data_IF_059861026546
#
_entry.id   IF_059861026546
#
_cell.length_a   1.000
_cell.length_b   1.000
_cell.length_c   1.000
_cell.angle_alpha   90.00
_cell.angle_beta   90.00
_cell.angle_gamma   90.00
#
_symmetry.space_group_name_H-M   'P 1'
#
loop_
_entity.id
_entity.type
_entity.pdbx_description
1 polymer ?
#
# COMPACT_ATOMS: atom_id res chain seq x y z
N UNK A 1 16.87 -17.22 27.46
CA UNK A 1 16.14 -16.64 26.72
C UNK A 1 15.55 -17.55 25.89
N UNK A 2 14.50 -17.90 25.20
CA UNK A 2 13.82 -19.45 24.14
C UNK A 2 15.38 -19.89 23.20
N UNK A 3 15.94 -18.59 22.50
CA UNK A 3 16.74 -18.89 21.38
C UNK A 3 18.34 -18.97 21.88
N UNK A 4 18.60 -19.63 23.34
CA UNK A 4 19.59 -20.75 23.81
C UNK A 4 19.28 -22.20 23.89
N UNK A 5 17.99 -22.07 23.39
CA UNK A 5 17.34 -23.65 23.69
C UNK A 5 17.26 -24.23 22.29
N UNK A 6 17.65 -23.05 21.09
CA UNK A 6 16.75 -24.04 19.47
C UNK A 6 18.58 -24.02 19.14
N UNK A 7 18.14 -24.89 18.42
CA UNK A 7 19.44 -25.20 17.14
C UNK A 7 19.50 -24.54 15.95
N UNK A 8 20.62 -24.53 15.18
CA UNK A 8 20.90 -23.93 13.97
C UNK A 8 20.35 -22.28 13.80
N UNK A 9 20.52 -21.50 15.39
CA UNK A 9 20.15 -20.30 15.35
C UNK A 9 20.76 -19.26 14.13
N UNK A 10 20.36 -18.13 13.53
CA UNK A 10 21.11 -17.05 12.69
C UNK A 10 19.75 -16.13 12.82
N UNK A 11 20.71 -14.99 13.37
CA UNK A 11 20.36 -13.52 13.03
C UNK A 11 19.83 -13.32 11.74
N UNK A 12 18.64 -12.63 11.96
CA UNK A 12 17.79 -11.89 10.38
C UNK A 12 17.66 -10.66 10.30
N UNK A 13 17.69 -10.04 11.51
CA UNK A 13 17.60 -8.27 11.85
C UNK A 13 17.54 -8.02 13.28
N UNK A 14 17.27 -7.25 13.62
CA UNK A 14 16.72 -6.37 14.62
C UNK A 14 16.01 -7.48 15.17
N UNK A 15 16.37 -7.66 16.74
CA UNK A 15 15.00 -8.94 17.04
C UNK A 15 14.70 -9.95 16.76
N UNK A 16 15.09 -10.44 15.45
CA UNK A 16 14.83 -11.50 14.59
C UNK A 16 15.88 -12.39 14.36
N UNK A 17 15.48 -13.83 14.79
CA UNK A 17 16.28 -14.95 14.16
C UNK A 17 15.39 -16.24 13.48
N UNK A 18 16.25 -16.90 13.07
CA UNK A 18 15.83 -18.45 12.18
C UNK A 18 16.29 -19.34 12.74
N UNK A 19 15.99 -20.30 13.30
CA UNK A 19 16.16 -21.79 13.57
C UNK A 19 15.78 -22.69 13.16
N UNK A 20 16.31 -23.79 13.36
CA UNK A 20 15.51 -25.25 13.77
C UNK A 20 14.27 -25.42 14.09
N UNK A 21 13.04 -26.11 13.48
CA UNK A 21 12.15 -26.32 14.82
C UNK A 21 12.47 -27.82 15.31
N UNK A 22 11.82 -27.39 16.87
CA UNK A 22 12.10 -28.70 17.61
C UNK A 22 11.17 -29.86 17.07
N UNK A 23 9.81 -29.36 16.84
CA UNK A 23 8.57 -29.96 16.72
C UNK A 23 8.70 -31.17 15.85
N UNK A 24 9.37 -30.92 14.39
CA UNK A 24 9.94 -31.71 13.79
C UNK A 24 11.40 -32.25 13.44
N UNK A 25 11.55 -33.37 12.72
CA UNK A 25 12.92 -33.13 12.15
C UNK A 25 13.43 -31.85 11.14
N UNK A 26 13.69 -31.24 11.41
CA UNK A 26 14.07 -29.87 10.81
C UNK A 26 15.88 -29.70 10.35
N UNK A 27 15.64 -30.00 9.00
CA UNK A 27 17.31 -29.78 8.65
C UNK A 27 18.17 -28.61 8.25
N UNK A 28 16.92 -27.72 7.73
CA UNK A 28 17.06 -26.63 7.41
C UNK A 28 16.24 -25.32 8.35
N UNK A 29 16.73 -24.42 9.09
CA UNK A 29 15.74 -23.63 9.63
C UNK A 29 14.82 -22.70 9.22
N UNK A 30 13.79 -23.84 9.81
CA UNK A 30 12.50 -23.39 9.42
C UNK A 30 11.33 -23.30 9.98
N UNK A 31 12.08 -22.46 11.21
CA UNK A 31 11.17 -21.77 12.63
C UNK A 31 12.02 -20.14 11.93
N UNK A 32 10.68 -19.15 12.06
CA UNK A 32 10.92 -17.52 12.22
C UNK A 32 10.86 -17.59 13.72
N UNK A 33 12.05 -16.39 14.13
CA UNK A 33 11.66 -16.25 15.58
C UNK A 33 11.48 -14.53 15.87
N UNK A 34 10.65 -14.13 16.01
CA UNK A 34 10.75 -12.67 16.46
C UNK A 34 10.32 -12.26 17.87
N UNK A 35 11.39 -11.63 18.22
CA UNK A 35 11.07 -10.59 20.02
C UNK A 35 10.61 -9.29 19.74
N UNK A 36 9.27 -9.11 20.44
CA UNK A 36 8.51 -7.50 20.47
C UNK A 36 8.61 -7.47 22.10
N UNK A 37 8.38 -6.33 22.40
CA UNK A 37 7.84 -5.51 23.55
C UNK A 37 7.42 -6.24 24.73
N UNK A 38 6.21 -7.27 24.23
CA UNK A 38 5.45 -8.22 25.20
C UNK A 38 5.45 -9.21 24.89
N UNK A 39 6.51 -10.21 24.06
CA UNK A 39 6.14 -11.41 23.65
C UNK A 39 7.09 -11.63 22.53
N UNK A 40 7.10 -13.27 22.27
CA UNK A 40 7.73 -13.64 21.52
C UNK A 40 7.17 -14.29 20.54
N UNK A 41 7.15 -14.20 19.17
CA UNK A 41 6.58 -14.60 17.84
C UNK A 41 7.48 -15.73 17.15
N UNK A 42 6.25 -16.54 17.44
CA UNK A 42 7.18 -18.09 16.45
C UNK A 42 6.08 -18.31 15.28
N UNK A 43 6.80 -18.84 14.16
CA UNK A 43 6.31 -19.44 12.80
C UNK A 43 7.38 -20.19 12.68
N UNK A 44 6.19 -21.54 12.50
CA UNK A 44 6.98 -22.64 11.90
C UNK A 44 6.72 -22.74 9.82
N UNK A 45 7.46 -22.59 9.02
CA UNK A 45 7.30 -22.55 7.86
C UNK A 45 6.52 -23.96 7.10
N UNK A 46 7.13 -24.88 7.83
CA UNK A 46 6.76 -26.50 7.93
C UNK A 46 5.40 -26.81 8.27
N UNK A 47 4.77 -25.83 8.87
CA UNK A 47 3.55 -25.90 9.65
C UNK A 47 2.98 -26.79 11.16
N UNK A 48 3.91 -26.46 11.78
CA UNK A 48 3.99 -27.16 13.26
C UNK A 48 3.49 -26.13 13.52
N UNK A 49 2.36 -26.25 14.78
CA UNK A 49 1.66 -25.40 15.67
C UNK A 49 2.89 -24.78 16.28
N UNK A 50 2.52 -23.73 17.52
CA UNK A 50 2.71 -22.80 18.50
C UNK A 50 3.28 -24.31 19.65
N UNK A 51 1.96 -24.10 20.00
CA UNK A 51 2.42 -25.12 21.20
C UNK A 51 2.85 -26.63 20.73
N UNK A 52 2.84 -27.37 19.94
CA UNK A 52 4.25 -28.27 19.92
C UNK A 52 5.37 -27.63 19.56
N UNK A 53 6.02 -26.84 19.65
CA UNK A 53 6.91 -26.02 19.34
C UNK A 53 7.31 -25.92 20.59
N UNK A 54 6.28 -25.16 21.67
CA UNK A 54 6.55 -24.82 23.36
C UNK A 54 6.86 -26.52 23.84
N UNK A 55 5.84 -27.48 23.78
CA UNK A 55 5.86 -28.29 24.16
C UNK A 55 7.35 -29.27 24.26
N UNK A 56 7.91 -28.97 22.74
CA UNK A 56 9.01 -29.64 22.63
C UNK A 56 10.33 -29.09 23.16
N UNK A 57 10.31 -27.98 23.58
CA UNK A 57 11.20 -26.96 24.56
C UNK A 57 10.80 -27.11 25.96
N UNK A 58 9.80 -28.29 26.44
CA UNK A 58 9.24 -27.76 27.57
C UNK A 58 8.98 -26.52 28.52
N UNK A 59 8.67 -26.23 27.22
CA UNK A 59 7.62 -24.34 27.83
C UNK A 59 6.07 -24.65 27.41
N UNK A 60 5.43 -23.73 28.16
CA UNK A 60 3.88 -23.53 27.53
C UNK A 60 3.99 -22.02 26.80
N UNK A 61 2.66 -22.22 25.99
CA UNK A 61 2.17 -20.99 25.25
C UNK A 61 2.21 -19.34 26.18
N UNK A 62 2.14 -19.44 27.69
CA UNK A 62 2.29 -18.37 27.98
C UNK A 62 3.90 -17.81 28.23
N UNK A 63 4.85 -19.04 28.49
CA UNK A 63 6.08 -18.45 28.40
C UNK A 63 6.57 -17.63 27.27
N UNK A 64 5.46 -17.47 26.65
CA UNK A 64 6.29 -16.56 24.97
C UNK A 64 5.69 -15.18 25.16
N UNK A 65 5.17 -14.86 26.54
CA UNK A 65 4.79 -13.69 26.84
C UNK A 65 5.21 -13.33 27.55
N UNK A 66 5.83 -11.90 27.80
CA UNK A 66 6.58 -11.28 29.13
C UNK A 66 5.21 -10.82 30.41
N UNK A 67 5.37 -10.76 31.48
CA UNK A 67 4.56 -10.57 32.63
C UNK A 67 3.96 -8.88 32.35
N UNK A 68 4.45 -7.96 31.72
CA UNK A 68 4.10 -6.82 31.31
C UNK A 68 2.30 -7.20 30.77
N UNK A 69 1.91 -6.33 31.51
CA UNK A 69 0.45 -6.06 31.34
C UNK A 69 -0.14 -5.17 29.53
N UNK A 70 1.20 -4.63 29.42
CA UNK A 70 1.08 -3.96 27.89
C UNK A 70 0.90 -4.97 26.71
N UNK A 71 -0.59 -4.62 26.53
CA UNK A 71 -1.40 -5.01 25.46
C UNK A 71 -0.74 -3.77 25.00
N UNK A 72 0.03 -3.66 23.81
CA UNK A 72 0.26 -2.62 22.60
C UNK A 72 -0.75 -2.22 22.23
N UNK A 73 -1.15 -1.07 22.50
CA UNK A 73 -2.50 -0.30 21.72
C UNK A 73 -2.72 -1.15 20.33
N UNK A 74 -3.80 -2.03 19.90
CA UNK A 74 -3.93 -2.07 18.35
C UNK A 74 -3.96 -1.24 16.98
N UNK A 75 -3.76 -0.04 18.05
CA UNK A 75 -3.69 1.44 16.69
C UNK A 75 -2.30 1.71 16.52
N UNK A 76 -1.34 1.33 17.41
CA UNK A 76 -0.10 1.30 16.98
C UNK A 76 0.38 1.09 15.63
N UNK A 77 -0.29 -0.30 15.37
CA UNK A 77 0.26 -0.53 13.91
C UNK A 77 -1.11 -0.46 13.26
N UNK A 78 -2.25 0.25 13.14
CA UNK A 78 -3.44 0.05 12.51
C UNK A 78 -2.58 0.21 11.07
N UNK A 79 -2.86 -0.87 9.93
CA UNK A 79 -3.25 -0.21 8.84
C UNK A 79 -4.15 0.39 8.78
N UNK A 80 -3.93 1.34 7.80
CA UNK A 80 -4.87 2.94 7.23
C UNK A 80 -6.61 1.62 6.90
N UNK A 81 -7.27 1.95 7.33
CA UNK A 81 -8.05 2.00 6.80
C UNK A 81 -8.59 1.97 5.82
N UNK A 82 -9.53 1.53 5.07
CA UNK A 82 -9.81 1.32 3.81
C UNK A 82 -10.12 2.34 3.02
N UNK A 83 -11.10 3.55 4.46
CA UNK A 83 -11.25 5.08 3.71
C UNK A 83 -10.10 5.97 3.99
N UNK A 84 -9.68 5.72 4.48
CA UNK A 84 -7.82 6.78 4.54
C UNK A 84 -6.81 6.39 3.17
N UNK A 85 -7.27 4.97 2.42
CA UNK A 85 -6.54 4.53 2.00
C UNK A 85 -6.80 5.36 0.70
N UNK A 86 -8.36 4.99 -0.10
CA UNK A 86 -8.99 5.41 -0.75
C UNK A 86 -9.13 7.09 -0.97
N UNK A 87 -9.46 8.14 -0.02
CA UNK A 87 -9.04 9.29 0.35
C UNK A 87 -7.97 9.89 -0.06
N UNK A 88 -6.82 9.15 0.00
CA UNK A 88 -5.54 9.23 -0.14
C UNK A 88 -5.22 9.30 -1.77
N UNK A 89 -5.50 8.37 -1.83
CA UNK A 89 -5.68 8.12 -3.48
C UNK A 89 -6.80 9.26 -4.44
N UNK A 90 -7.82 9.57 -3.60
CA UNK A 90 -8.92 10.23 -4.51
C UNK A 90 -7.93 11.65 -4.30
N UNK A 91 -7.15 12.14 -3.65
CA UNK A 91 -6.65 13.03 -3.55
C UNK A 91 -5.99 13.41 -4.30
N UNK A 92 -4.62 12.36 -4.65
CA UNK A 92 -3.73 12.47 -5.93
C UNK A 92 -4.38 12.59 -6.98
N UNK A 93 -5.48 11.37 -7.26
CA UNK A 93 -6.01 11.43 -8.83
C UNK A 93 -6.58 12.59 -8.92
N UNK A 94 -7.21 13.63 -7.87
CA UNK A 94 -7.89 15.23 -8.28
C UNK A 94 -6.69 15.63 -8.66
N UNK A 95 -5.40 15.64 -7.82
CA UNK A 95 -4.23 16.84 -8.42
C UNK A 95 -4.04 16.21 -10.03
N UNK A 96 -4.10 14.88 -10.15
CA UNK A 96 -3.68 14.88 -11.55
C UNK A 96 -4.39 15.17 -12.44
N UNK A 97 -5.70 15.17 -12.24
CA UNK A 97 -6.73 15.67 -13.17
C UNK A 97 -6.23 17.01 -13.19
N UNK A 98 -6.85 17.45 -12.18
CA UNK A 98 -5.94 19.43 -12.41
C UNK A 98 -4.97 19.59 -13.27
N UNK A 99 -3.93 18.77 -13.16
CA UNK A 99 -2.93 19.19 -13.75
C UNK A 99 -3.28 19.38 -15.37
N UNK A 100 -3.63 17.92 -15.58
CA UNK A 100 -4.15 17.87 -17.10
C UNK A 100 -5.42 19.08 -17.67
N UNK A 101 -5.77 19.04 -16.96
CA UNK A 101 -6.89 20.15 -17.13
C UNK A 101 -6.37 22.02 -17.53
N UNK A 102 -5.38 21.90 -16.46
CA UNK A 102 -4.51 23.25 -16.76
C UNK A 102 -3.37 22.93 -17.72
N UNK A 103 -2.93 21.89 -18.36
CA UNK A 103 -1.99 21.75 -19.64
C UNK A 103 -3.25 21.84 -20.61
N UNK A 104 -3.62 21.79 -20.49
CA UNK A 104 -5.01 21.99 -21.67
C UNK A 104 -5.72 23.59 -22.04
N UNK A 105 -6.08 24.20 -20.72
CA UNK A 105 -6.12 25.32 -21.10
C UNK A 105 -5.08 26.76 -21.36
N UNK A 106 -3.84 25.70 -20.83
CA UNK A 106 -2.86 26.44 -21.31
C UNK A 106 -2.30 26.33 -22.60
N UNK A 107 -2.52 25.19 -23.74
CA UNK A 107 -2.97 24.66 -24.74
C UNK A 107 -3.83 25.63 -25.85
N UNK A 108 -5.31 26.02 -25.04
CA UNK A 108 -6.21 26.45 -25.77
C UNK A 108 -5.74 27.65 -25.88
N UNK A 109 -5.40 28.47 -24.54
CA UNK A 109 -5.08 30.09 -24.80
C UNK A 109 -3.88 30.71 -25.48
N UNK A 110 -3.01 29.45 -25.85
CA UNK A 110 -1.47 29.72 -26.91
C UNK A 110 -1.96 29.92 -28.36
N UNK A 111 -3.19 28.88 -28.42
CA UNK A 111 -4.17 28.62 -29.67
C UNK A 111 -4.82 30.15 -30.22
N UNK A 112 -5.76 30.41 -28.77
CA UNK A 112 -7.04 31.59 -29.19
C UNK A 112 -5.83 32.61 -29.50
N UNK A 113 -4.64 32.87 -28.98
CA UNK A 113 -3.62 33.67 -29.07
C UNK A 113 -2.94 33.84 -30.03
N UNK A 114 -2.96 32.77 -30.77
CA UNK A 114 -2.45 32.46 -32.30
C UNK A 114 -3.21 32.92 -33.19
N UNK A 115 -4.65 32.88 -33.03
CA UNK A 115 -5.59 32.92 -33.88
C UNK A 115 -6.12 34.74 -33.86
N UNK A 116 -5.93 35.34 -32.62
CA UNK A 116 -5.79 36.71 -32.09
C UNK A 116 -4.60 37.34 -33.08
N UNK A 117 -3.24 36.72 -33.18
CA UNK A 117 -2.31 37.09 -33.54
C UNK A 117 -2.42 36.98 -35.14
N UNK A 118 -3.43 36.54 -35.70
CA UNK A 118 -2.97 36.39 -37.16
C UNK A 118 -2.22 35.34 -37.47
N UNK A 119 -1.92 34.45 -36.57
CA UNK A 119 -0.43 33.88 -36.60
C UNK A 119 -0.85 32.29 -37.26
N UNK A 120 -2.19 32.10 -36.56
CA UNK A 120 -2.80 31.00 -36.92
C UNK A 120 -4.63 30.90 -37.67
N UNK A 121 -4.89 30.36 -38.61
CA UNK A 121 -6.16 30.44 -39.24
C UNK A 121 -7.07 29.89 -38.31
N UNK A 122 -8.57 30.12 -37.76
CA UNK A 122 -9.45 29.19 -37.10
C UNK A 122 -9.40 27.93 -37.94
N UNK A 123 -9.62 28.02 -39.22
CA UNK A 123 -9.54 26.66 -39.34
C UNK A 123 -8.66 25.58 -38.96
N UNK A 124 -7.19 26.25 -38.88
CA UNK A 124 -6.40 25.28 -38.62
C UNK A 124 -6.33 25.34 -37.15
N UNK A 125 -6.96 26.35 -36.25
CA UNK A 125 -6.83 26.01 -34.88
C UNK A 125 -7.83 24.83 -34.67
N UNK A 126 -9.20 25.33 -35.14
CA UNK A 126 -10.06 24.23 -35.20
C UNK A 126 -9.67 22.74 -35.55
N UNK A 127 -8.55 22.37 -36.24
CA UNK A 127 -7.83 21.01 -36.64
C UNK A 127 -6.87 20.87 -35.30
N UNK A 128 -6.71 22.08 -34.85
CA UNK A 128 -5.24 21.59 -33.68
C UNK A 128 -6.08 21.35 -32.49
N UNK A 129 -7.78 21.91 -31.89
CA UNK A 129 -8.09 21.67 -31.25
C UNK A 129 -8.74 20.54 -30.78
N UNK A 130 -8.96 19.79 -32.03
CA UNK A 130 -9.93 18.45 -32.19
C UNK A 130 -9.10 17.77 -31.53
N UNK A 131 -8.05 17.30 -31.16
CA UNK A 131 -7.32 16.48 -30.96
C UNK A 131 -7.43 16.61 -29.35
N UNK A 132 -7.22 18.00 -28.99
CA UNK A 132 -7.47 18.28 -27.24
C UNK A 132 -8.72 17.87 -26.93
N UNK A 133 -9.60 18.12 -27.45
CA UNK A 133 -10.79 17.87 -27.01
C UNK A 133 -12.18 16.28 -26.93
N UNK A 134 -11.05 15.65 -27.55
CA UNK A 134 -11.61 14.29 -27.74
C UNK A 134 -11.62 13.84 -26.76
N UNK A 135 -10.74 13.83 -25.74
CA UNK A 135 -11.30 13.29 -23.98
C UNK A 135 -11.12 14.67 -23.03
N UNK A 136 -11.48 15.85 -23.66
CA UNK A 136 -11.72 16.89 -22.28
C UNK A 136 -13.25 16.67 -21.77
N UNK A 137 -14.32 15.80 -21.92
CA UNK A 137 -15.08 16.01 -21.28
C UNK A 137 -15.35 14.85 -20.43
N UNK A 138 -14.43 13.90 -20.59
CA UNK A 138 -14.05 12.85 -19.46
C UNK A 138 -13.58 13.35 -18.78
N UNK A 139 -11.93 13.85 -18.82
CA UNK A 139 -11.65 14.47 -17.50
C UNK A 139 -12.13 14.93 -16.76
N UNK A 140 -13.16 16.51 -17.32
CA UNK A 140 -13.70 17.20 -16.69
C UNK A 140 -14.97 16.18 -15.53
N UNK A 141 -15.26 15.71 -16.22
CA UNK A 141 -16.59 14.92 -15.57
C UNK A 141 -15.75 14.01 -14.56
N UNK A 142 -14.58 13.17 -14.48
CA UNK A 142 -13.68 12.30 -13.55
C UNK A 142 -13.15 13.37 -12.47
N UNK A 143 -12.88 14.71 -13.01
CA UNK A 143 -12.06 15.76 -12.11
C UNK A 143 -13.51 16.32 -10.90
N UNK A 144 -14.67 16.28 -11.75
CA UNK A 144 -15.74 16.60 -10.50
C UNK A 144 -16.06 16.05 -9.77
N UNK A 145 -16.80 14.80 -9.81
CA UNK A 145 -16.74 13.31 -9.43
C UNK A 145 -15.55 13.33 -8.52
N UNK A 146 -14.37 13.16 -8.55
CA UNK A 146 -13.16 13.24 -7.53
C UNK A 146 -13.42 14.69 -6.32
N UNK A 147 -13.98 15.44 -7.01
CA UNK A 147 -14.22 16.84 -5.94
C UNK A 147 -15.00 16.76 -5.30
N UNK A 148 -16.37 16.28 -5.73
CA UNK A 148 -17.39 16.00 -4.74
C UNK A 148 -17.28 14.97 -3.88
N UNK A 149 -16.38 13.99 -4.18
CA UNK A 149 -15.80 13.06 -3.39
C UNK A 149 -17.40 11.86 -3.70
N UNK A 150 -17.95 11.70 -5.13
CA UNK A 150 -19.14 10.94 -5.67
C UNK A 150 -18.19 9.62 -6.11
N UNK A 151 -18.14 8.45 -5.58
CA UNK A 151 -18.15 7.89 -5.98
C UNK A 151 -16.13 7.14 -6.68
N UNK A 152 -15.22 7.74 -5.71
CA UNK A 152 -14.34 7.73 -5.62
C UNK A 152 -13.52 6.20 -6.04
N UNK A 153 -14.58 5.13 -5.26
CA UNK A 153 -14.20 3.37 -4.94
C UNK A 153 -14.33 2.82 -6.67
N UNK A 154 -15.56 3.38 -7.35
CA UNK A 154 -15.81 2.63 -8.44
C UNK A 154 -14.75 2.98 -9.34
N UNK A 155 -14.84 4.90 -9.72
CA UNK A 155 -13.49 5.16 -10.10
C UNK A 155 -12.37 4.72 -10.19
N UNK A 156 -11.65 4.22 -8.86
CA UNK A 156 -10.44 3.41 -8.67
C UNK A 156 -10.67 2.49 -8.86
N UNK A 157 -11.74 1.52 -9.02
CA UNK A 157 -11.66 0.78 -9.93
C UNK A 157 -11.61 0.51 -11.23
N UNK A 158 -12.10 1.23 -11.77
CA UNK A 158 -12.35 1.48 -13.21
C UNK A 158 -10.31 1.86 -14.16
N UNK A 159 -10.20 2.77 -12.82
CA UNK A 159 -8.76 3.09 -13.14
C UNK A 159 -7.64 2.11 -13.32
N UNK A 160 -7.93 0.97 -12.41
CA UNK A 160 -7.01 -0.49 -12.18
C UNK A 160 -7.36 -1.14 -13.27
N UNK A 161 -8.24 -1.10 -13.90
CA UNK A 161 -8.81 -2.32 -15.10
C UNK A 161 -8.35 -1.59 -16.57
N UNK A 162 -8.14 -0.35 -16.31
CA UNK A 162 -7.43 0.23 -17.60
C UNK A 162 -5.88 0.67 -17.38
N UNK A 163 -5.11 0.47 -17.03
CA UNK A 163 -3.36 0.26 -16.24
C UNK A 163 -2.83 -0.89 -16.81
#
# INVERSE_FOLDING_TARGET
MIIEMLSGVRSAGTDKWTARCPAHEDRSPSLTIRQTDDRILIHCWAGCQPVDICWALGLTLADLFTESRYRPDPHTHRRPRAAEVLEAWRQGELICCAQDLRARDTIIRHIDRAVTDSVLTTDGAMTMLAYEYDSYTELEYRFTRLLCGEDALEISRESRRNA
#
